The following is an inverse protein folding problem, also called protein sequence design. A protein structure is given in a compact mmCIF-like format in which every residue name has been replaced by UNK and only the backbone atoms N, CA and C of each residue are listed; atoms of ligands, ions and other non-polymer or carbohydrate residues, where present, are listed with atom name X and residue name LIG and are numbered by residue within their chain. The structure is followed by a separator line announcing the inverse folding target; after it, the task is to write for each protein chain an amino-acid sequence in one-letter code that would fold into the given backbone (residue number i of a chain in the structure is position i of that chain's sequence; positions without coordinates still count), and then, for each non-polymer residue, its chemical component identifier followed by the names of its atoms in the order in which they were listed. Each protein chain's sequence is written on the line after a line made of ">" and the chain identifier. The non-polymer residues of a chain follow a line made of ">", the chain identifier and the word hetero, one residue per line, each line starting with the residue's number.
data_IF_674713160666
#
_entry.id   IF_674713160666
#
_cell.length_a   1.000
_cell.length_b   1.000
_cell.length_c   1.000
_cell.angle_alpha   90.00
_cell.angle_beta   90.00
_cell.angle_gamma   90.00
#
_symmetry.space_group_name_H-M   'P 1'
#
loop_
_entity.id
_entity.type
_entity.pdbx_description
1 polymer ?
#
# COMPACT_ATOMS: atom_id res chain seq x y z
N UNK A 1 -9.55 -8.99 -13.88
CA UNK A 1 -8.07 -8.72 -13.72
C UNK A 1 -6.75 -9.57 -13.43
N UNK A 2 -5.95 -9.17 -14.41
CA UNK A 2 -4.36 -10.46 -13.96
C UNK A 2 -3.62 -10.01 -13.54
N UNK A 3 -3.31 -10.59 -12.13
CA UNK A 3 -2.36 -10.30 -10.90
C UNK A 3 -0.78 -10.52 -11.38
N UNK A 4 0.05 -9.82 -11.21
CA UNK A 4 1.46 -10.20 -11.16
C UNK A 4 2.26 -10.18 -10.17
N UNK A 5 1.67 -9.72 -9.15
CA UNK A 5 2.46 -10.05 -7.61
C UNK A 5 2.33 -10.56 -6.84
N UNK A 6 2.82 -11.49 -5.98
CA UNK A 6 2.22 -12.59 -5.13
C UNK A 6 2.14 -11.80 -3.74
N UNK A 7 2.50 -10.63 -3.64
CA UNK A 7 2.67 -10.02 -2.38
C UNK A 7 2.28 -8.28 -2.38
N UNK A 8 1.34 -7.74 -2.13
CA UNK A 8 1.08 -6.33 -2.10
C UNK A 8 0.23 -5.64 -0.97
N UNK A 9 1.12 -4.41 -0.55
CA UNK A 9 0.58 -3.24 0.23
C UNK A 9 -0.09 -2.38 -0.21
N UNK A 10 -1.23 -2.05 0.24
CA UNK A 10 -1.90 -0.56 0.17
C UNK A 10 -2.29 -0.17 1.49
N UNK A 11 -2.15 1.25 1.08
CA UNK A 11 -1.76 2.42 2.58
C UNK A 11 -2.82 3.11 2.29
N UNK A 12 -3.72 3.46 2.81
CA UNK A 12 -4.46 4.76 2.79
C UNK A 12 -4.69 5.58 3.92
N UNK A 13 -3.51 6.84 3.82
CA UNK A 13 -3.13 7.06 5.03
C UNK A 13 -3.76 8.92 5.25
N UNK A 14 -4.26 8.85 6.24
CA UNK A 14 -4.84 10.17 6.91
C UNK A 14 -4.10 10.92 8.17
N UNK A 15 -4.50 12.01 8.58
CA UNK A 15 -3.55 12.52 9.79
C UNK A 15 -3.07 11.81 10.48
N UNK A 16 -4.67 10.99 10.85
CA UNK A 16 -4.28 10.54 12.46
C UNK A 16 -4.24 9.11 12.29
N UNK A 17 -4.27 8.14 11.32
CA UNK A 17 -5.03 6.44 10.92
C UNK A 17 -4.36 6.33 9.94
N UNK A 18 -3.47 5.22 9.63
CA UNK A 18 -3.18 4.74 8.27
C UNK A 18 -4.16 3.15 8.28
N UNK A 19 -4.73 3.50 7.37
CA UNK A 19 -5.65 1.81 6.82
C UNK A 19 -4.76 1.05 6.00
N UNK A 20 -4.06 -0.40 6.49
CA UNK A 20 -3.12 -0.89 5.76
C UNK A 20 -3.71 -2.63 5.50
N UNK A 21 -3.49 -2.77 4.18
CA UNK A 21 -4.32 -4.18 3.56
C UNK A 21 -2.94 -4.64 3.03
N UNK A 22 -3.05 -6.26 3.12
CA UNK A 22 -1.86 -6.87 3.04
C UNK A 22 -2.42 -7.90 1.97
N UNK A 23 -2.16 -7.97 0.70
CA UNK A 23 -2.50 -9.47 -0.52
C UNK A 23 -1.70 -9.85 -0.60
N UNK A 24 -1.66 -11.22 -0.30
CA UNK A 24 -0.56 -12.03 -0.33
C UNK A 24 -1.18 -13.47 -0.76
N UNK A 25 -0.39 -14.12 -2.05
CA UNK A 25 -0.75 -15.06 -2.69
C UNK A 25 -0.44 -15.89 -4.06
N UNK A 26 -0.56 -16.98 -4.27
CA UNK A 26 0.06 -17.48 -5.60
C UNK A 26 -0.51 -16.60 -6.35
N UNK A 27 -0.03 -16.17 -7.42
CA UNK A 27 -0.51 -16.06 -8.95
C UNK A 27 -1.58 -16.80 -9.67
N UNK A 28 -2.71 -16.06 -10.16
CA UNK A 28 -4.02 -17.34 -10.54
C UNK A 28 -4.57 -17.65 -9.16
N UNK A 29 -4.60 -17.52 -7.93
CA UNK A 29 -5.25 -17.86 -7.16
C UNK A 29 -5.73 -16.18 -6.35
N UNK A 30 -7.26 -16.48 -5.84
CA UNK A 30 -7.43 -14.94 -5.03
C UNK A 30 -6.51 -14.90 -3.25
N UNK A 31 -5.84 -13.93 -3.41
CA UNK A 31 -4.99 -13.47 -2.27
C UNK A 31 -5.58 -13.76 -0.79
N UNK A 32 -4.96 -14.26 0.27
CA UNK A 32 -5.24 -13.90 1.31
C UNK A 32 -5.60 -12.52 1.94
N UNK A 33 -6.28 -11.66 2.65
CA UNK A 33 -6.65 -10.07 2.48
C UNK A 33 -6.53 -9.94 3.94
N UNK A 34 -5.70 -9.29 4.50
CA UNK A 34 -5.40 -8.94 5.66
C UNK A 34 -5.51 -6.82 5.91
N UNK A 35 -5.92 -6.61 7.04
CA UNK A 35 -6.72 -5.73 7.12
C UNK A 35 -6.22 -5.16 8.80
N UNK A 36 -5.52 -3.69 8.49
CA UNK A 36 -5.09 -3.35 9.94
C UNK A 36 -5.35 -2.29 9.52
N UNK A 37 -5.26 -1.28 11.23
CA UNK A 37 -4.97 -0.05 11.52
C UNK A 37 -4.27 0.45 11.85
N UNK A 38 -3.45 1.59 11.82
CA UNK A 38 -2.55 2.10 12.90
C UNK A 38 -2.54 3.73 12.95
N UNK A 39 -2.06 4.19 14.50
CA UNK A 39 -1.81 5.67 13.53
C UNK A 39 -1.09 5.85 13.37
N UNK A 40 -0.77 7.35 13.09
CA UNK A 40 0.38 8.32 12.82
C UNK A 40 1.69 8.46 13.78
N UNK A 41 1.45 7.82 15.09
CA UNK A 41 2.15 8.08 15.84
C UNK A 41 3.65 6.96 15.60
N UNK A 42 4.59 7.90 15.93
CA UNK A 42 5.70 6.89 15.38
C UNK A 42 6.16 5.27 16.15
N UNK A 43 5.96 5.39 17.42
CA UNK A 43 5.69 3.58 17.86
C UNK A 43 4.58 2.83 16.87
N UNK A 44 3.61 3.50 16.39
CA UNK A 44 2.76 2.78 15.46
C UNK A 44 2.66 2.66 14.01
N UNK A 45 3.90 3.51 13.82
CA UNK A 45 4.32 3.26 12.11
C UNK A 45 5.77 2.07 12.26
N UNK A 46 6.31 1.91 13.31
CA UNK A 46 6.97 1.19 13.69
C UNK A 46 6.75 -0.15 13.37
N UNK A 47 5.40 -0.29 13.92
CA UNK A 47 4.80 -1.71 14.20
C UNK A 47 4.45 -2.03 12.07
N UNK A 48 3.43 -0.90 11.82
CA UNK A 48 2.92 -1.42 10.46
C UNK A 48 4.59 -1.51 9.86
N UNK A 49 6.05 -1.22 10.00
CA UNK A 49 7.22 -1.38 9.05
C UNK A 49 7.24 -2.99 9.46
N UNK A 50 7.01 -3.35 10.70
CA UNK A 50 7.70 -4.62 11.39
C UNK A 50 6.22 -5.50 11.07
N UNK A 51 5.58 -5.24 10.51
CA UNK A 51 4.66 -6.18 9.16
C UNK A 51 5.18 -5.80 8.21
N UNK A 52 5.28 -5.23 7.49
CA UNK A 52 5.79 -4.90 5.90
C UNK A 52 7.42 -6.05 6.21
N UNK A 53 8.15 -6.20 6.69
CA UNK A 53 8.90 -7.06 6.74
C UNK A 53 8.87 -8.09 7.28
N UNK A 54 8.06 -8.33 8.58
CA UNK A 54 7.57 -9.90 8.25
C UNK A 54 7.05 -10.80 7.48
N UNK A 55 6.38 -9.88 6.43
CA UNK A 55 5.30 -10.55 5.66
C UNK A 55 6.20 -10.64 4.26
N UNK A 56 7.21 -10.17 4.03
CA UNK A 56 8.43 -9.97 2.90
C UNK A 56 8.04 -8.98 1.92
N UNK A 57 6.64 -8.29 2.13
CA UNK A 57 6.31 -7.55 1.10
C UNK A 57 7.08 -6.18 0.81
N UNK A 58 7.54 -6.95 -0.82
CA UNK A 58 8.56 -5.64 -1.27
C UNK A 58 8.02 -4.67 -2.09
N UNK A 59 6.29 -4.64 -2.68
CA UNK A 59 5.72 -3.52 -3.10
C UNK A 59 4.63 -3.01 -1.60
N UNK A 60 4.72 -1.58 -1.93
CA UNK A 60 3.92 -0.73 -1.48
C UNK A 60 3.01 0.16 -2.07
N UNK A 61 1.66 0.04 -1.96
CA UNK A 61 1.62 1.76 -3.09
C UNK A 61 0.50 2.25 -2.22
N UNK A 62 0.73 3.70 -1.48
CA UNK A 62 -0.30 4.36 -0.86
C UNK A 62 -0.85 5.63 -1.42
N UNK A 63 -1.81 6.13 -0.38
CA UNK A 63 -2.92 7.10 -1.02
C UNK A 63 -2.88 8.07 0.09
N UNK A 64 -2.56 9.41 0.18
CA UNK A 64 -2.41 10.20 1.09
C UNK A 64 -3.13 11.50 0.89
N UNK A 65 -4.09 11.66 2.08
CA UNK A 65 -4.87 13.66 1.75
C UNK A 65 -3.10 14.49 2.07
N UNK A 66 -2.75 15.28 1.20
CA UNK A 66 -1.69 16.77 1.42
C UNK A 66 -0.21 15.38 1.79
N UNK A 67 0.10 15.79 3.04
CA UNK A 67 1.87 15.46 2.80
C UNK A 67 1.89 14.36 4.25
N UNK A 68 0.53 13.36 4.81
CA UNK A 68 0.67 12.66 5.34
C UNK A 68 1.87 11.52 5.11
N UNK A 69 1.75 10.79 3.98
CA UNK A 69 2.44 10.09 3.48
C UNK A 69 4.27 10.00 3.74
N UNK A 70 4.26 11.38 3.90
CA UNK A 70 5.75 11.30 4.16
C UNK A 70 6.43 10.61 4.71
N UNK A 71 6.23 10.74 6.65
CA UNK A 71 6.56 10.09 7.24
C UNK A 71 7.36 8.64 7.34
N UNK A 72 5.63 8.07 6.87
CA UNK A 72 5.65 6.75 6.56
C UNK A 72 6.68 6.51 5.62
N UNK A 73 6.59 6.72 4.48
CA UNK A 73 7.53 6.90 3.42
C UNK A 73 9.28 6.84 3.87
N UNK A 74 9.30 7.67 4.48
CA UNK A 74 11.02 7.54 5.07
C UNK A 74 11.06 6.45 5.99
N UNK A 75 9.83 6.24 6.79
CA UNK A 75 10.26 4.58 7.39
C UNK A 75 10.14 3.68 6.71
N UNK A 76 9.99 3.49 5.46
CA UNK A 76 9.67 2.23 5.09
C UNK A 76 11.15 2.24 3.85
N UNK A 77 11.36 3.36 3.42
CA UNK A 77 12.58 3.72 2.04
C UNK A 77 13.59 2.18 2.56
N UNK A 78 14.06 2.53 4.02
CA UNK A 78 15.09 1.33 3.91
C UNK A 78 15.01 0.28 4.33
N UNK A 79 13.82 -0.55 4.08
CA UNK A 79 13.46 -1.78 4.29
C UNK A 79 14.36 -2.71 3.44
N UNK A 80 14.30 -3.75 3.33
CA UNK A 80 15.28 -5.00 2.48
C UNK A 80 16.24 -4.31 2.35
N UNK A 81 17.18 -3.63 2.75
CA UNK A 81 18.30 -2.53 2.29
C UNK A 81 17.89 -1.89 1.03
N UNK A 82 16.50 -1.19 1.15
CA UNK A 82 16.24 -0.16 0.40
C UNK A 82 15.58 -1.12 -1.09
N UNK A 83 15.76 -2.06 -1.33
CA UNK A 83 15.06 -2.86 -2.09
C UNK A 83 13.64 -3.00 -2.28
N UNK A 84 12.39 -2.16 -1.62
CA UNK A 84 11.41 -1.90 -1.43
C UNK A 84 10.71 -1.16 -2.33
N UNK A 85 9.83 -1.44 -3.23
CA UNK A 85 9.13 -0.29 -4.38
C UNK A 85 8.33 0.16 -3.53
N UNK A 86 7.77 1.55 -3.57
CA UNK A 86 7.10 2.40 -3.12
C UNK A 86 6.68 3.40 -3.85
N UNK A 87 5.03 3.38 -4.22
CA UNK A 87 4.67 4.04 -5.04
C UNK A 87 3.73 5.08 -4.07
N UNK A 88 3.62 6.34 -5.02
CA UNK A 88 2.82 7.68 -3.99
C UNK A 88 1.77 7.52 -5.18
N UNK A 89 0.79 7.01 -4.61
CA UNK A 89 -0.86 7.62 -5.82
C UNK A 89 -1.33 8.63 -5.80
N UNK A 90 -2.10 9.10 -6.63
CA UNK A 90 -3.10 10.16 -6.99
C UNK A 90 -4.54 9.67 -6.95
N UNK A 91 -5.37 10.04 -5.92
CA UNK A 91 -6.53 9.99 -5.92
C UNK A 91 -7.51 10.15 -7.03
N UNK A 92 -6.83 10.91 -7.75
CA UNK A 92 -8.09 11.18 -9.21
C UNK A 92 -7.63 9.28 -10.04
N UNK A 93 -6.39 9.36 -10.26
CA UNK A 93 -6.00 8.00 -10.96
C UNK A 93 -6.69 7.09 -10.74
N UNK A 94 -6.70 7.00 -9.07
CA UNK A 94 -7.39 5.33 -8.36
C UNK A 94 -8.98 5.58 -9.00
N UNK A 95 -9.79 6.62 -8.73
CA UNK A 95 -10.92 6.82 -9.01
C UNK A 95 -11.68 6.75 -10.42
N UNK A 96 -10.50 6.95 -11.44
CA UNK A 96 -10.44 6.46 -12.90
C UNK A 96 -10.59 4.93 -13.13
N UNK A 97 -9.97 4.24 -12.42
CA UNK A 97 -9.61 2.70 -12.68
C UNK A 97 -11.00 1.95 -12.48
N UNK A 98 -11.49 1.87 -14.17
CA UNK A 98 -12.54 0.36 -13.80
C UNK A 98 -12.64 -0.66 -12.82
N UNK A 99 -13.61 -1.10 -12.34
CA UNK A 99 -13.59 -2.77 -11.97
C UNK A 99 -13.87 -2.56 -10.13
N UNK A 100 -13.63 -1.09 -9.76
CA UNK A 100 -14.16 -1.33 -8.42
C UNK A 100 -15.51 -2.11 -7.74
N UNK A 101 -15.44 -2.73 -6.66
CA UNK A 101 -16.56 -2.67 -5.93
C UNK A 101 -17.00 -1.50 -4.77
N UNK A 102 -18.29 -1.55 -4.83
CA UNK A 102 -18.48 0.18 -4.03
C UNK A 102 -18.33 -0.50 -2.57
N UNK A 103 -18.14 -1.91 -1.79
CA UNK A 103 -18.37 -1.95 -0.77
C UNK A 103 -16.67 -2.33 -0.25
N UNK A 104 -15.61 -2.35 -1.59
CA UNK A 104 -14.25 -2.87 -0.85
C UNK A 104 -13.69 -1.37 -0.47
N UNK A 105 -12.68 -1.51 0.87
CA UNK A 105 -11.91 -0.54 1.44
C UNK A 105 -10.68 -0.08 0.61
N UNK A 106 -10.42 1.18 0.76
CA UNK A 106 -9.94 1.65 -0.31
C UNK A 106 -7.92 0.98 -0.11
N UNK A 107 -8.18 1.19 0.76
CA UNK A 107 -6.47 0.18 1.50
C UNK A 107 -6.40 -0.79 0.27
N UNK A 108 -7.60 -1.79 0.77
CA UNK A 108 -7.71 -3.53 -0.02
C UNK A 108 -7.71 -2.76 -2.04
N UNK A 109 -8.20 -1.91 -1.85
CA UNK A 109 -8.69 -1.55 -3.39
C UNK A 109 -7.17 -1.21 -4.02
N UNK A 110 -6.62 -0.26 -3.06
CA UNK A 110 -5.20 -0.11 -3.80
C UNK A 110 -4.08 -0.97 -3.91
N UNK A 111 -4.25 -2.16 -2.58
CA UNK A 111 -3.32 -3.35 -2.57
C UNK A 111 -3.56 -4.31 -3.99
N UNK A 112 -4.94 -4.61 -4.39
CA UNK A 112 -5.85 -5.24 -5.33
C UNK A 112 -5.22 -4.05 -6.73
N UNK A 113 -5.08 -3.31 -6.97
CA UNK A 113 -4.25 -2.44 -8.33
C UNK A 113 -2.97 -2.92 -8.13
N UNK A 114 -2.42 -2.67 -7.07
CA UNK A 114 -0.53 -2.68 -7.16
C UNK A 114 -0.17 -4.25 -7.54
N UNK A 115 -1.10 -4.90 -7.05
CA UNK A 115 -0.93 -6.68 -7.04
C UNK A 115 -1.08 -6.95 -8.67
N UNK A 116 -2.27 -6.58 -9.43
CA UNK A 116 -2.15 -5.99 -11.09
C UNK A 116 -1.59 -5.80 -11.56
N UNK A 117 -0.81 -4.57 -11.14
CA UNK A 117 0.30 -3.63 -12.04
C UNK A 117 -0.41 -2.48 -12.23
N UNK A 118 -1.09 -2.13 -12.31
CA UNK A 118 -2.55 -0.86 -12.63
C UNK A 118 -2.22 0.55 -12.10
N UNK A 119 -1.93 0.00 -11.40
CA UNK A 119 -0.77 1.54 -10.32
C UNK A 119 0.21 2.09 -11.30
N UNK A 120 0.02 3.69 -11.06
CA UNK A 120 0.96 4.54 -11.68
C UNK A 120 1.38 5.46 -10.60
N UNK A 121 2.32 5.22 -9.83
CA UNK A 121 3.08 5.98 -8.62
C UNK A 121 2.82 7.57 -9.21
N UNK A 122 2.93 8.79 -8.71
CA UNK A 122 2.96 10.25 -8.27
C UNK A 122 4.93 9.96 -8.92
N UNK A 123 5.34 10.75 -9.18
CA UNK A 123 7.06 11.11 -8.86
C UNK A 123 7.48 11.96 -7.76
N UNK A 124 8.32 11.46 -6.80
CA UNK A 124 8.32 11.76 -5.50
C UNK A 124 9.89 12.80 -5.65
N UNK A 125 9.51 13.87 -5.69
CA UNK A 125 11.17 14.76 -5.76
C UNK A 125 12.51 14.21 -5.01
N UNK A 126 13.14 14.54 -5.10
CA UNK A 126 14.09 14.12 -3.76
C UNK A 126 14.74 15.18 -2.93
#
# INVERSE_FOLDING_TARGET
>A
MQDILTCAMGLDIHRDVIVACLAKGELGTDPEIEIRSFSTLIPEMRKLRDWVLEAECRYVAMESTGIYWQPIYEMLEPCFDGQISILVVNARHMKNVPGRKTDMRDAQWIATLLRAGLLKGSFIPD
#
